data_IF_080635096153
#
_entry.id   IF_080635096153
#
_cell.length_a   1.000
_cell.length_b   1.000
_cell.length_c   1.000
_cell.angle_alpha   90.00
_cell.angle_beta   90.00
_cell.angle_gamma   90.00
#
_symmetry.space_group_name_H-M   'P 1'
#
loop_
_entity.id
_entity.type
_entity.pdbx_description
1 polymer ?
#
# COMPACT_ATOMS: atom_id res chain seq x y z
N UNK A 1 27.22 4.09 1.69
CA UNK A 1 26.74 4.53 0.89
C UNK A 1 25.34 5.52 1.02
N UNK A 2 25.07 6.57 0.57
CA UNK A 2 24.36 7.66 0.88
C UNK A 2 23.07 7.18 0.04
N UNK A 3 21.91 6.13 0.44
CA UNK A 3 21.07 5.87 -0.28
C UNK A 3 20.43 7.12 -0.83
N UNK A 4 20.32 7.48 -2.26
CA UNK A 4 19.69 8.74 -2.78
C UNK A 4 18.54 9.06 -2.35
N UNK A 5 17.37 8.29 -1.67
CA UNK A 5 16.45 8.60 -0.96
C UNK A 5 16.45 8.10 0.48
N UNK A 6 15.13 8.98 1.16
CA UNK A 6 14.68 8.55 2.61
C UNK A 6 13.43 7.97 2.53
N UNK A 7 12.77 7.15 3.91
CA UNK A 7 11.30 6.98 3.55
C UNK A 7 10.97 7.17 5.20
N UNK A 8 9.99 8.13 4.83
CA UNK A 8 9.30 8.31 6.19
C UNK A 8 7.45 8.13 5.62
N UNK A 9 6.86 8.69 7.07
CA UNK A 9 5.35 8.46 7.06
C UNK A 9 4.72 9.42 6.68
N UNK A 10 3.77 9.72 5.24
CA UNK A 10 2.95 11.15 5.26
C UNK A 10 3.08 12.13 6.52
N UNK A 11 2.83 11.58 7.30
CA UNK A 11 2.42 12.52 8.42
C UNK A 11 1.34 13.94 8.05
N UNK A 12 2.17 15.26 7.93
CA UNK A 12 1.43 16.12 7.46
C UNK A 12 1.89 16.98 6.56
N UNK A 13 2.72 15.94 5.40
CA UNK A 13 2.68 16.32 4.12
C UNK A 13 1.86 15.84 3.38
N UNK A 14 1.09 17.41 1.99
CA UNK A 14 0.10 16.69 1.19
C UNK A 14 -0.15 15.71 0.78
N UNK A 15 -1.76 15.05 1.19
CA UNK A 15 -2.12 13.56 0.64
C UNK A 15 -1.98 13.90 -1.00
N UNK A 16 -1.79 14.97 -1.80
CA UNK A 16 -1.53 14.79 -3.26
C UNK A 16 -0.17 14.25 -4.13
N UNK A 17 0.86 13.83 -2.83
CA UNK A 17 1.86 13.72 -3.07
C UNK A 17 1.93 12.27 -3.36
N UNK A 18 0.68 11.30 -2.28
CA UNK A 18 0.63 10.27 -2.37
C UNK A 18 -0.41 9.77 -3.73
N UNK A 19 -1.26 10.42 -3.99
CA UNK A 19 -2.19 10.59 -4.91
C UNK A 19 -1.59 10.78 -5.93
N UNK A 20 0.03 11.40 -6.50
CA UNK A 20 0.16 11.59 -7.62
C UNK A 20 0.88 10.21 -8.09
N UNK A 21 1.59 9.46 -7.07
CA UNK A 21 1.71 8.20 -6.90
C UNK A 21 1.18 6.72 -7.24
N UNK A 22 -0.18 6.47 -6.51
CA UNK A 22 -1.16 5.83 -6.61
C UNK A 22 -2.03 6.25 -8.07
N UNK A 23 -2.14 7.45 -8.91
CA UNK A 23 -2.68 7.40 -10.11
C UNK A 23 -1.97 7.02 -11.10
N UNK A 24 -0.25 7.36 -11.19
CA UNK A 24 0.90 6.58 -11.84
C UNK A 24 0.93 5.43 -11.72
N UNK A 25 0.57 4.34 -10.64
CA UNK A 25 0.49 2.85 -10.53
C UNK A 25 -1.04 2.57 -11.13
N UNK A 26 -1.57 3.13 -11.16
CA UNK A 26 -2.43 2.63 -11.67
C UNK A 26 -2.51 3.09 -13.23
N UNK A 27 -2.34 3.94 -13.92
CA UNK A 27 -1.95 4.42 -15.08
C UNK A 27 -0.69 3.12 -15.80
N UNK A 28 0.05 2.87 -15.07
CA UNK A 28 1.14 1.55 -15.38
C UNK A 28 -0.11 0.19 -15.62
N UNK A 29 -0.92 0.30 -14.58
CA UNK A 29 -2.04 -0.74 -14.95
C UNK A 29 -3.10 -0.93 -15.77
N UNK A 30 -2.92 0.12 -16.77
CA UNK A 30 -3.78 0.40 -17.54
C UNK A 30 -5.63 1.04 -17.52
N UNK A 31 -5.04 1.88 -16.27
CA UNK A 31 -6.33 2.78 -16.16
C UNK A 31 -6.40 3.63 -16.89
N UNK A 32 -7.64 4.12 -18.12
CA UNK A 32 -7.75 5.40 -18.44
C UNK A 32 -7.52 6.75 -17.57
N UNK A 33 -6.78 7.40 -18.45
CA UNK A 33 -6.53 8.93 -18.44
C UNK A 33 -7.43 9.52 -17.84
N UNK A 34 -8.50 9.62 -17.98
CA UNK A 34 -10.43 10.18 -17.71
C UNK A 34 -10.82 9.75 -16.29
N UNK A 35 -10.22 8.45 -15.89
CA UNK A 35 -10.54 7.96 -14.66
C UNK A 35 -9.77 8.58 -13.60
N UNK A 36 -8.61 9.41 -14.10
CA UNK A 36 -7.49 9.49 -12.94
C UNK A 36 -8.24 10.55 -11.55
N UNK A 37 -8.88 11.61 -12.53
CA UNK A 37 -9.70 12.57 -11.89
C UNK A 37 -11.18 12.36 -11.03
N UNK A 38 -11.69 10.64 -11.24
CA UNK A 38 -12.30 10.59 -10.06
C UNK A 38 -11.81 9.45 -8.88
N UNK A 39 -10.71 9.19 -9.48
CA UNK A 39 -10.29 8.27 -8.61
C UNK A 39 -8.94 9.53 -7.39
N UNK A 40 -8.76 11.10 -7.85
CA UNK A 40 -8.39 11.74 -6.60
C UNK A 40 -9.75 11.99 -6.24
N UNK A 41 -10.90 12.59 -6.63
CA UNK A 41 -12.11 12.90 -5.55
C UNK A 41 -12.27 11.97 -4.70
N UNK A 42 -12.77 10.89 -5.26
CA UNK A 42 -13.29 9.90 -4.31
C UNK A 42 -11.99 9.27 -3.36
N UNK A 43 -10.98 9.49 -3.81
CA UNK A 43 -9.84 8.35 -2.44
C UNK A 43 -10.02 9.92 -1.34
N UNK A 44 -9.65 10.87 -1.98
CA UNK A 44 -9.76 12.65 -1.37
C UNK A 44 -10.61 12.54 -0.25
N UNK A 45 -11.92 11.96 -0.93
CA UNK A 45 -13.21 12.09 0.19
C UNK A 45 -13.16 10.69 0.98
N UNK A 46 -12.56 10.27 0.68
CA UNK A 46 -12.35 8.88 1.57
C UNK A 46 -11.69 8.67 2.65
N UNK A 47 -10.48 9.42 2.57
CA UNK A 47 -9.05 9.84 3.42
C UNK A 47 -9.49 10.78 4.35
N UNK A 48 -10.36 11.84 3.87
CA UNK A 48 -11.23 13.05 5.01
C UNK A 48 -12.22 12.50 5.92
N UNK A 49 -12.56 11.10 6.02
CA UNK A 49 -13.52 10.40 6.38
C UNK A 49 -12.90 9.55 7.37
N UNK A 50 -11.46 8.88 6.67
CA UNK A 50 -11.20 7.81 7.51
C UNK A 50 -9.73 7.70 7.46
N UNK A 51 -8.97 8.99 7.87
CA UNK A 51 -7.10 9.27 8.23
C UNK A 51 -6.87 8.16 9.08
N UNK A 52 -7.42 7.90 9.68
CA UNK A 52 -7.03 6.88 10.72
C UNK A 52 -7.06 5.25 10.53
N UNK A 53 -7.84 5.45 9.06
CA UNK A 53 -7.87 3.87 8.97
C UNK A 53 -6.93 3.59 8.32
N UNK A 54 -5.78 4.12 7.04
CA UNK A 54 -4.68 4.17 7.00
C UNK A 54 -3.04 4.67 7.50
N UNK A 55 -2.27 4.28 7.01
CA UNK A 55 -0.83 4.37 7.48
C UNK A 55 -0.25 4.49 6.25
N UNK A 56 0.08 5.73 5.86
CA UNK A 56 1.36 5.88 4.46
C UNK A 56 2.42 6.34 4.67
N UNK A 57 3.46 5.73 3.35
CA UNK A 57 4.77 6.03 3.70
C UNK A 57 4.89 6.20 2.24
N UNK A 58 6.19 7.70 1.81
CA UNK A 58 6.48 7.65 0.81
C UNK A 58 8.14 7.62 0.89
N UNK A 59 8.43 7.57 -0.16
CA UNK A 59 10.14 7.22 -0.53
C UNK A 59 10.30 8.67 -0.59
N UNK A 60 11.10 9.87 -0.69
CA UNK A 60 11.72 10.73 -0.79
C UNK A 60 13.15 10.95 -1.71
N UNK A 61 13.27 11.66 -2.81
CA UNK A 61 14.83 11.91 -3.26
C UNK A 61 14.49 13.35 -3.29
N UNK A 62 15.48 13.81 -2.18
CA UNK A 62 15.35 15.29 -1.81
C UNK A 62 13.91 15.47 -1.73
N UNK A 63 12.89 16.54 -2.21
CA UNK A 63 12.50 17.35 -2.56
C UNK A 63 10.78 16.52 -3.03
N UNK A 64 11.20 15.47 -4.02
CA UNK A 64 10.12 14.42 -4.90
C UNK A 64 9.96 13.18 -3.96
N UNK A 65 8.57 12.95 -4.15
CA UNK A 65 8.07 11.70 -3.66
C UNK A 65 8.04 10.39 -5.30
N UNK A 66 9.09 9.35 -4.44
CA UNK A 66 9.47 8.65 -6.26
C UNK A 66 9.25 7.03 -5.73
N UNK A 67 8.13 6.76 -4.28
CA UNK A 67 7.53 5.81 -4.14
C UNK A 67 6.65 5.94 -3.09
N UNK A 68 5.81 4.97 -2.80
CA UNK A 68 5.00 4.84 -1.38
C UNK A 68 4.70 3.70 -1.12
N UNK A 69 3.92 3.34 -0.09
CA UNK A 69 3.36 1.94 0.92
C UNK A 69 2.30 2.42 1.21
N UNK A 70 0.87 1.66 1.55
CA UNK A 70 0.10 2.03 2.64
C UNK A 70 -0.27 0.54 3.43
N UNK A 71 -0.54 0.96 4.47
CA UNK A 71 -1.91 -0.09 5.49
C UNK A 71 -2.61 0.33 5.52
N UNK A 72 -3.85 -0.63 5.59
CA UNK A 72 -4.96 -0.16 5.62
C UNK A 72 -5.32 -1.18 7.26
N UNK A 73 -5.56 -0.61 7.97
CA UNK A 73 -5.97 -1.47 9.52
C UNK A 73 -7.19 -1.74 9.42
N UNK A 74 -7.49 -3.20 9.63
CA UNK A 74 -8.63 -4.32 9.67
C UNK A 74 -9.10 -4.58 11.05
N UNK A 75 -9.83 -4.15 11.70
CA UNK A 75 -10.13 -4.81 13.33
C UNK A 75 -11.40 -5.91 13.00
N UNK A 76 -10.82 -6.94 13.25
CA UNK A 76 -11.94 -8.28 13.11
C UNK A 76 -12.08 -8.54 14.67
N UNK A 77 -12.90 -9.41 14.51
CA UNK A 77 -13.30 -10.47 16.38
C UNK A 77 -12.61 -11.10 16.20
N UNK A 78 -11.79 -11.14 17.66
CA UNK A 78 -10.39 -12.51 18.36
C UNK A 78 -10.95 -13.17 17.42
N UNK A 79 -9.99 -14.05 17.22
CA UNK A 79 -9.45 -15.62 16.97
C UNK A 79 -8.71 -16.24 17.73
N UNK A 80 -8.98 -17.63 17.54
CA UNK A 80 -7.49 -18.15 18.64
C UNK A 80 -6.31 -17.99 17.90
N UNK A 81 -5.30 -17.87 18.94
CA UNK A 81 -3.92 -17.10 18.33
C UNK A 81 -3.82 -15.43 18.31
N UNK A 82 -5.04 -15.07 18.18
CA UNK A 82 -4.98 -13.74 18.11
C UNK A 82 -6.24 -12.73 18.72
N UNK A 83 -6.19 -12.60 20.25
CA UNK A 83 -6.93 -11.69 20.92
C UNK A 83 -7.53 -10.14 20.67
N UNK A 84 -6.67 -9.38 20.20
CA UNK A 84 -6.87 -8.46 19.40
C UNK A 84 -7.73 -8.36 18.50
N UNK A 85 -7.66 -9.49 17.25
CA UNK A 85 -8.55 -9.46 16.36
C UNK A 85 -7.92 -8.74 15.08
N UNK A 86 -6.65 -7.74 15.48
CA UNK A 86 -6.59 -6.70 14.31
C UNK A 86 -5.30 -7.32 13.28
N UNK A 87 -5.63 -7.46 12.25
CA UNK A 87 -5.71 -7.04 11.14
C UNK A 87 -4.72 -6.30 9.90
N UNK A 88 -4.28 -6.22 9.26
CA UNK A 88 -3.83 -5.51 8.13
C UNK A 88 -3.82 -5.43 6.47
N UNK A 89 -3.80 -4.58 5.54
CA UNK A 89 -4.33 -5.07 4.14
C UNK A 89 -2.90 -3.81 3.99
N UNK A 90 -1.63 -4.67 3.11
CA UNK A 90 -0.65 -3.92 2.68
C UNK A 90 -1.17 -3.50 1.25
N UNK A 91 -1.33 -2.59 0.93
CA UNK A 91 -1.87 -1.71 -0.49
C UNK A 91 -0.58 -0.19 -1.30
N UNK A 92 -1.19 0.03 -2.33
CA UNK A 92 -0.50 1.06 -2.83
C UNK A 92 1.22 0.70 -2.95
N UNK A 93 1.63 -0.37 -2.69
CA UNK A 93 3.41 -0.59 -3.16
C UNK A 93 3.63 -0.13 -4.39
N UNK A 94 4.17 1.13 -4.67
CA UNK A 94 4.78 1.68 -5.98
C UNK A 94 6.04 2.53 -5.53
N UNK A 95 6.62 2.03 -7.05
CA UNK A 95 8.16 3.29 -7.25
C UNK A 95 7.99 3.59 -8.73
N UNK A 96 7.91 5.00 -9.02
CA UNK A 96 8.42 5.24 -10.10
C UNK A 96 9.68 4.55 -11.27
N UNK A 97 9.17 4.49 -12.30
CA UNK A 97 10.41 3.44 -13.17
C UNK A 97 11.25 3.83 -12.82
N UNK A 98 12.33 5.14 -12.88
CA UNK A 98 13.63 5.93 -12.53
C UNK A 98 14.08 5.44 -11.81
N UNK A 99 13.47 5.05 -10.20
CA UNK A 99 13.92 4.54 -9.08
C UNK A 99 13.68 3.30 -8.33
N UNK A 100 13.41 2.01 -9.43
CA UNK A 100 13.22 0.95 -9.32
C UNK A 100 14.23 0.27 -9.59
N UNK A 101 14.82 -0.57 -8.78
CA UNK A 101 16.13 -2.09 -8.55
C UNK A 101 17.11 -1.21 -7.69
N UNK A 102 16.46 0.08 -7.22
CA UNK A 102 17.14 0.41 -5.73
C UNK A 102 17.23 0.36 -4.54
N UNK A 103 16.05 -1.23 -4.56
CA UNK A 103 15.57 -1.67 -3.11
C UNK A 103 14.75 -0.19 -2.15
N UNK A 104 14.07 0.39 -3.16
CA UNK A 104 12.93 1.28 -2.45
C UNK A 104 11.51 0.23 -2.13
N UNK A 105 11.65 0.03 -2.94
CA UNK A 105 10.00 -1.02 -3.36
C UNK A 105 10.11 -2.21 -1.50
N UNK A 106 11.30 -2.59 -1.54
CA UNK A 106 11.71 -3.54 -0.10
C UNK A 106 11.50 -2.56 1.28
N UNK A 107 12.51 -1.79 1.36
CA UNK A 107 12.66 -0.60 2.29
C UNK A 107 11.10 -0.41 2.72
N UNK A 108 10.23 0.42 1.77
CA UNK A 108 8.77 0.53 2.30
C UNK A 108 7.92 -0.46 2.35
N UNK A 109 8.22 -2.03 2.15
CA UNK A 109 7.20 -2.94 2.83
C UNK A 109 8.01 -3.38 4.22
N UNK A 110 9.05 -3.45 4.41
CA UNK A 110 9.75 -3.49 5.72
C UNK A 110 9.51 -2.82 6.95
N UNK A 111 9.12 -1.01 6.36
CA UNK A 111 8.81 0.10 7.35
C UNK A 111 7.34 -0.53 7.75
N UNK A 112 6.33 -0.83 6.28
CA UNK A 112 5.20 -0.84 6.67
C UNK A 112 4.88 -2.12 7.73
N UNK A 113 5.68 -3.59 7.57
CA UNK A 113 5.76 -4.78 8.11
C UNK A 113 5.88 -4.30 9.73
N UNK A 114 7.04 -3.72 9.62
CA UNK A 114 7.85 -2.87 11.38
C UNK A 114 6.16 -2.49 11.81
N UNK A 115 5.93 -1.18 11.63
CA UNK A 115 4.90 -0.32 12.06
C UNK A 115 3.29 -1.48 12.38
N UNK A 116 3.57 -2.51 11.33
CA UNK A 116 2.40 -3.72 11.37
C UNK A 116 2.74 -4.13 12.76
N UNK A 117 3.62 -4.95 13.47
CA UNK A 117 4.15 -5.11 14.44
C UNK A 117 4.53 -4.45 15.91
N UNK A 118 4.26 -3.40 15.55
CA UNK A 118 4.54 -2.14 16.77
C UNK A 118 3.03 -2.27 17.52
N UNK A 119 2.35 -2.07 16.11
CA UNK A 119 0.46 -2.07 16.36
C UNK A 119 0.12 -3.54 17.34
N UNK A 120 0.84 -4.49 16.65
CA UNK A 120 0.48 -5.56 17.40
C UNK A 120 -0.51 -6.33 16.58
N UNK A 121 -0.41 -5.94 15.29
CA UNK A 121 -1.21 -6.51 14.17
C UNK A 121 -0.89 -8.30 13.60
N UNK A 122 -1.68 -9.19 13.91
CA UNK A 122 -1.61 -10.35 13.89
C UNK A 122 -1.05 -11.16 12.57
N UNK A 123 -1.33 -10.10 11.03
CA UNK A 123 -1.54 -10.92 10.10
C UNK A 123 -2.00 -9.43 9.33
N UNK A 124 -0.55 -9.52 7.97
CA UNK A 124 -0.87 -8.42 6.91
C UNK A 124 -1.27 -9.36 5.58
N UNK A 125 -2.18 -9.17 4.87
CA UNK A 125 -2.08 -9.64 3.76
C UNK A 125 -2.26 -9.07 2.78
N UNK A 126 -2.21 -9.34 1.31
CA UNK A 126 -1.82 -8.34 -0.16
C UNK A 126 -2.49 -8.59 -1.03
N UNK A 127 -3.06 -8.14 -1.94
CA UNK A 127 -2.98 -8.54 -3.48
C UNK A 127 -1.87 -8.25 -4.30
N UNK A 128 -0.67 -9.63 -4.32
CA UNK A 128 0.14 -9.52 -5.26
C UNK A 128 0.32 -9.19 -6.93
N UNK A 129 1.11 -8.17 -7.32
CA UNK A 129 1.48 -8.20 -8.78
C UNK A 129 1.60 -9.25 -9.36
N UNK A 130 2.25 -9.80 -10.70
CA UNK A 130 3.01 -10.36 -11.02
C UNK A 130 4.27 -9.87 -10.94
N UNK A 131 4.79 -9.04 -11.02
CA UNK A 131 6.11 -8.05 -10.52
C UNK A 131 6.12 -8.17 -9.53
N UNK A 132 5.76 -7.59 -8.42
CA UNK A 132 5.89 -7.73 -7.04
C UNK A 132 5.82 -9.10 -6.12
N UNK A 133 4.93 -10.05 -7.12
CA UNK A 133 5.61 -11.34 -5.94
C UNK A 133 6.61 -11.99 -5.28
N UNK A 134 7.59 -11.53 -6.32
CA UNK A 134 9.43 -12.04 -5.80
C UNK A 134 9.62 -11.18 -4.25
N UNK A 135 9.01 -9.99 -4.51
CA UNK A 135 9.21 -8.90 -3.52
C UNK A 135 8.84 -9.45 -2.10
N UNK A 136 7.66 -10.19 -1.71
CA UNK A 136 6.53 -10.22 -1.21
C UNK A 136 6.94 -11.36 -0.37
N UNK A 137 7.20 -12.35 -1.13
CA UNK A 137 7.72 -13.79 -0.77
C UNK A 137 9.58 -13.92 -0.06
N UNK A 138 10.53 -13.06 -0.96
CA UNK A 138 11.43 -12.73 0.68
C UNK A 138 11.15 -12.22 1.33
N UNK A 139 10.04 -11.26 1.89
CA UNK A 139 9.82 -10.92 3.39
C UNK A 139 8.63 -11.91 4.01
N UNK A 140 8.42 -13.28 3.68
CA UNK A 140 7.84 -14.24 4.80
C UNK A 140 6.55 -14.16 4.00
N UNK A 141 5.87 -13.33 3.18
CA UNK A 141 4.59 -13.54 3.08
C UNK A 141 4.65 -15.00 2.27
N UNK A 142 3.74 -15.91 2.87
CA UNK A 142 3.08 -17.04 2.06
C UNK A 142 1.85 -16.93 0.95
N UNK A 143 1.81 -17.92 -0.42
CA UNK A 143 0.72 -17.85 -0.79
C UNK A 143 -0.57 -18.48 0.18
N UNK A 144 -1.57 -18.22 -0.08
CA UNK A 144 -2.49 -18.44 0.89
C UNK A 144 -3.77 -19.14 -0.35
N UNK A 145 -3.69 -20.77 -0.44
CA UNK A 145 -4.54 -21.22 -1.20
C UNK A 145 -5.94 -21.12 -0.69
N UNK A 146 -6.45 -20.48 0.55
CA UNK A 146 -8.18 -20.42 0.78
C UNK A 146 -8.64 -19.18 0.72
N UNK A 147 -7.76 -18.16 0.23
CA UNK A 147 -8.70 -17.21 -0.17
C UNK A 147 -10.04 -16.94 -1.52
N UNK A 148 -10.82 -16.38 -0.96
CA UNK A 148 -11.74 -16.49 -2.41
C UNK A 148 -12.25 -15.02 -1.95
N UNK A 149 -12.81 -14.63 -3.42
CA UNK A 149 -13.53 -13.16 -3.75
C UNK A 149 -14.73 -13.55 -4.23
N UNK A 150 -15.60 -12.92 -3.55
CA UNK A 150 -17.40 -12.60 -3.99
C UNK A 150 -17.12 -11.16 -4.81
N UNK A 151 -17.30 -11.28 -5.87
CA UNK A 151 -18.20 -9.77 -6.82
C UNK A 151 -19.29 -9.71 -6.97
N UNK A 152 -20.18 -8.94 -6.35
CA UNK A 152 -21.89 -8.66 -6.94
C UNK A 152 -21.18 -8.68 -8.76
N UNK A 153 -22.42 -9.06 -9.59
CA UNK A 153 -22.65 -9.15 -10.56
C UNK A 153 -22.27 -7.78 -11.05
N UNK A 154 -22.68 -6.74 -11.04
CA UNK A 154 -22.63 -5.62 -11.37
C UNK A 154 -21.36 -4.88 -11.10
N UNK A 155 -20.69 -5.13 -9.94
CA UNK A 155 -19.66 -4.74 -9.99
C UNK A 155 -17.87 -5.42 -10.04
N UNK A 156 -17.37 -6.84 -10.47
CA UNK A 156 -16.62 -7.36 -11.57
C UNK A 156 -16.05 -6.24 -11.77
N UNK A 157 -14.26 -6.05 -11.29
CA UNK A 157 -13.01 -5.87 -12.60
C UNK A 157 -13.68 -6.19 -14.14
N UNK A 158 -13.59 -5.04 -14.87
CA UNK A 158 -13.17 -5.58 -16.27
C UNK A 158 -11.96 -5.47 -17.08
#
# INVERSE_FOLDING_TARGET
MDTGFAIRPLGDDPFERLMDLRVAMFAEEGMAPDQAQALRADTARWQQQHAQACTHWLAWAQEAAVGCASLAWFPRLPYPGHATGLEAYLLNVYVQPAWRRQGIAGQLVDTALAAARERGVAKVWLHASAAGRALYLRRGFGSADTYLEWWPPATMPR
#
